data_IF_914951496043
#
_entry.id   IF_914951496043
#
_cell.length_a   1.000
_cell.length_b   1.000
_cell.length_c   1.000
_cell.angle_alpha   90.00
_cell.angle_beta   90.00
_cell.angle_gamma   90.00
#
_symmetry.space_group_name_H-M   'P 1'
#
loop_
_entity.id
_entity.type
_entity.pdbx_description
1 polymer ?
#
# COMPACT_ATOMS: atom_id res chain seq x y z
N UNK A 1 -5.57 -24.51 -50.53
CA UNK A 1 -4.84 -23.61 -51.34
C UNK A 1 -5.79 -23.77 -52.65
N UNK A 2 -6.84 -24.95 -53.01
CA UNK A 2 -8.00 -24.88 -54.11
C UNK A 2 -9.28 -24.28 -53.86
N UNK A 3 -9.27 -23.71 -53.02
CA UNK A 3 -11.08 -23.44 -52.56
C UNK A 3 -11.40 -21.76 -52.49
N UNK A 4 -10.31 -21.13 -52.59
CA UNK A 4 -10.58 -19.65 -53.13
C UNK A 4 -10.45 -19.26 -54.97
N UNK A 5 -10.15 -19.86 -55.69
CA UNK A 5 -10.18 -19.37 -56.94
C UNK A 5 -11.48 -20.20 -57.74
N UNK A 6 -12.44 -21.00 -56.94
CA UNK A 6 -13.59 -21.68 -57.89
C UNK A 6 -14.81 -19.97 -57.19
N UNK A 7 -14.58 -19.43 -56.09
CA UNK A 7 -15.52 -18.65 -55.92
C UNK A 7 -15.28 -17.26 -56.76
N UNK A 8 -14.43 -16.62 -57.32
CA UNK A 8 -13.93 -15.72 -57.74
C UNK A 8 -14.52 -15.91 -59.25
N UNK A 9 -14.56 -16.88 -59.33
CA UNK A 9 -14.97 -16.55 -61.35
C UNK A 9 -16.59 -17.17 -61.37
N UNK A 10 -17.48 -17.18 -60.71
CA UNK A 10 -18.59 -16.93 -60.51
C UNK A 10 -19.50 -15.72 -60.26
N UNK A 11 -18.37 -14.85 -59.84
CA UNK A 11 -19.66 -13.51 -59.71
C UNK A 11 -19.21 -12.44 -60.81
N UNK A 12 -18.81 -13.10 -62.18
CA UNK A 12 -18.58 -12.45 -63.17
C UNK A 12 -19.88 -12.69 -64.14
N UNK A 13 -20.77 -13.19 -63.15
CA UNK A 13 -22.14 -13.48 -64.37
C UNK A 13 -23.22 -12.32 -64.20
N UNK A 14 -23.33 -11.53 -65.68
CA UNK A 14 -23.91 -10.49 -65.33
C UNK A 14 -25.45 -10.46 -64.58
N UNK A 15 -26.28 -9.37 -64.37
CA UNK A 15 -27.84 -9.06 -63.99
C UNK A 15 -28.46 -9.76 -65.19
N UNK A 16 -29.40 -10.79 -64.30
CA UNK A 16 -30.58 -11.44 -65.09
C UNK A 16 -31.18 -12.40 -64.16
N UNK A 17 -32.48 -12.43 -64.22
CA UNK A 17 -33.10 -13.41 -63.53
C UNK A 17 -32.54 -14.94 -63.55
N UNK A 18 -32.10 -15.52 -62.91
CA UNK A 18 -31.12 -16.85 -63.18
C UNK A 18 -32.09 -18.14 -61.59
N UNK A 19 -33.52 -18.50 -62.00
CA UNK A 19 -33.66 -19.25 -61.46
C UNK A 19 -33.18 -20.56 -60.47
N UNK A 20 -32.48 -21.04 -61.49
CA UNK A 20 -31.65 -22.37 -61.29
C UNK A 20 -30.46 -22.79 -61.91
N UNK A 21 -29.22 -22.58 -61.47
CA UNK A 21 -27.95 -23.14 -61.73
C UNK A 21 -27.16 -24.15 -61.62
N UNK A 22 -27.60 -25.29 -63.30
CA UNK A 22 -26.87 -26.66 -63.33
C UNK A 22 -25.77 -25.92 -63.37
N UNK A 23 -24.88 -26.68 -62.39
CA UNK A 23 -23.43 -26.90 -62.20
C UNK A 23 -22.57 -28.41 -62.67
N UNK A 24 -22.47 -28.85 -63.79
CA UNK A 24 -22.41 -30.02 -64.31
C UNK A 24 -21.45 -31.28 -63.46
N UNK A 25 -21.63 -31.03 -62.56
CA UNK A 25 -21.24 -31.67 -61.44
C UNK A 25 -22.11 -32.17 -60.58
N UNK A 26 -22.92 -32.16 -60.70
CA UNK A 26 -24.49 -32.77 -60.33
C UNK A 26 -24.53 -32.02 -58.33
N UNK A 27 -24.23 -31.26 -58.20
CA UNK A 27 -24.67 -30.64 -57.27
C UNK A 27 -25.96 -29.58 -57.29
N UNK A 28 -27.02 -29.84 -56.73
CA UNK A 28 -27.80 -28.37 -57.20
C UNK A 28 -27.78 -27.70 -55.72
N UNK A 29 -26.88 -26.41 -56.32
CA UNK A 29 -27.22 -25.42 -55.42
C UNK A 29 -28.38 -24.69 -55.40
N UNK A 30 -29.18 -24.82 -54.47
CA UNK A 30 -30.76 -23.89 -54.53
C UNK A 30 -29.92 -22.39 -53.69
N UNK A 31 -30.27 -21.44 -54.30
CA UNK A 31 -30.44 -19.83 -53.84
C UNK A 31 -31.37 -20.08 -53.49
N UNK A 32 -31.49 -19.80 -52.40
CA UNK A 32 -32.76 -18.93 -51.64
C UNK A 32 -33.54 -18.00 -52.30
N UNK A 33 -34.85 -17.95 -52.75
CA UNK A 33 -35.26 -16.27 -53.47
C UNK A 33 -35.49 -15.83 -52.43
N UNK A 34 -34.19 -14.44 -53.42
CA UNK A 34 -34.54 -13.33 -52.84
C UNK A 34 -35.12 -12.47 -52.51
N UNK A 35 -36.85 -12.37 -53.40
CA UNK A 35 -37.95 -11.91 -52.76
C UNK A 35 -38.07 -11.50 -51.20
N UNK A 36 -37.43 -12.14 -50.16
CA UNK A 36 -37.99 -11.09 -49.05
C UNK A 36 -37.44 -9.96 -49.08
N UNK A 37 -38.41 -9.53 -48.13
CA UNK A 37 -38.41 -7.88 -48.02
C UNK A 37 -37.05 -8.07 -47.01
N UNK A 38 -36.06 -6.97 -47.01
CA UNK A 38 -35.22 -6.35 -46.47
C UNK A 38 -34.53 -4.95 -46.82
N UNK A 39 -35.66 -4.27 -45.61
CA UNK A 39 -35.86 -3.09 -45.80
C UNK A 39 -34.70 -2.07 -45.43
N UNK A 40 -33.49 -2.41 -44.56
CA UNK A 40 -32.42 -2.14 -44.24
C UNK A 40 -31.52 -2.45 -44.98
N UNK A 41 -31.29 -3.46 -45.53
CA UNK A 41 -30.38 -3.76 -46.51
C UNK A 41 -29.37 -4.13 -45.80
N UNK A 42 -29.12 -5.78 -44.96
CA UNK A 42 -27.82 -5.76 -43.80
C UNK A 42 -28.19 -7.51 -44.09
N UNK A 43 -29.01 -7.79 -45.35
CA UNK A 43 -28.60 -9.34 -46.20
C UNK A 43 -29.57 -10.54 -45.06
N UNK A 44 -30.56 -9.74 -43.84
CA UNK A 44 -31.16 -10.56 -43.28
C UNK A 44 -32.57 -10.39 -43.79
N UNK A 45 -33.57 -11.14 -43.83
CA UNK A 45 -34.91 -10.88 -44.18
C UNK A 45 -35.54 -10.47 -43.48
N UNK A 46 -36.65 -9.43 -43.67
CA UNK A 46 -37.33 -8.85 -42.24
C UNK A 46 -38.24 -9.85 -41.32
N UNK A 47 -38.44 -10.91 -42.14
CA UNK A 47 -38.89 -12.41 -41.21
C UNK A 47 -38.13 -12.94 -40.08
N UNK A 48 -36.77 -12.60 -40.29
CA UNK A 48 -35.67 -13.60 -40.14
C UNK A 48 -34.86 -12.16 -38.85
N UNK A 49 -35.02 -10.72 -39.26
CA UNK A 49 -34.65 -9.82 -38.65
C UNK A 49 -35.50 -9.59 -37.69
N UNK A 50 -34.40 -9.04 -36.18
CA UNK A 50 -34.87 -8.99 -35.42
C UNK A 50 -34.93 -7.26 -35.51
N UNK A 51 -33.99 -6.47 -35.86
CA UNK A 51 -34.19 -5.03 -36.34
C UNK A 51 -34.40 -4.79 -37.37
N UNK A 52 -35.60 -4.67 -38.03
CA UNK A 52 -35.94 -4.81 -39.49
C UNK A 52 -35.46 -3.04 -40.18
N UNK A 53 -35.36 -2.14 -39.65
CA UNK A 53 -34.86 -0.77 -39.59
C UNK A 53 -33.89 0.02 -39.78
N UNK A 54 -33.02 -1.36 -38.64
CA UNK A 54 -31.66 -0.57 -38.77
C UNK A 54 -30.53 -1.76 -39.06
N UNK A 55 -29.68 -1.67 -39.52
CA UNK A 55 -28.75 -2.33 -40.50
C UNK A 55 -27.78 -3.02 -39.08
N UNK A 56 -28.06 -4.54 -39.38
CA UNK A 56 -26.95 -4.79 -38.21
C UNK A 56 -25.97 -6.03 -38.98
N UNK A 57 -25.68 -7.29 -38.22
CA UNK A 57 -25.07 -8.31 -38.99
C UNK A 57 -25.66 -9.49 -38.94
N UNK A 58 -25.55 -10.86 -39.77
CA UNK A 58 -26.08 -11.68 -39.70
C UNK A 58 -25.99 -12.84 -38.41
N UNK A 59 -25.09 -12.50 -37.87
CA UNK A 59 -25.08 -13.62 -36.70
C UNK A 59 -25.58 -12.80 -35.43
N UNK A 60 -25.89 -11.21 -35.45
CA UNK A 60 -26.74 -10.98 -34.70
C UNK A 60 -28.22 -10.65 -34.96
N UNK A 61 -28.39 -11.66 -35.95
CA UNK A 61 -30.30 -11.86 -36.25
C UNK A 61 -30.68 -10.56 -36.69
N UNK A 62 -29.65 -9.45 -37.49
CA UNK A 62 -30.07 -8.36 -38.04
C UNK A 62 -30.01 -6.99 -37.39
N UNK A 63 -29.61 -7.46 -36.61
CA UNK A 63 -29.52 -6.18 -35.41
C UNK A 63 -27.96 -6.08 -34.46
N UNK A 64 -27.81 -4.27 -34.69
CA UNK A 64 -26.05 -4.01 -35.00
C UNK A 64 -25.81 -4.60 -33.28
N UNK A 65 -24.24 -5.06 -33.96
CA UNK A 65 -23.51 -5.28 -32.91
C UNK A 65 -22.18 -4.93 -33.28
N UNK A 66 -21.69 -3.99 -32.37
CA UNK A 66 -20.45 -2.78 -32.91
C UNK A 66 -19.20 -3.32 -33.11
N UNK A 67 -18.83 -4.15 -31.77
CA UNK A 67 -17.88 -4.48 -31.63
C UNK A 67 -17.30 -5.68 -31.63
N UNK A 68 -19.01 -6.47 -32.04
CA UNK A 68 -18.47 -8.20 -32.52
C UNK A 68 -18.37 -8.63 -30.99
N UNK A 69 -18.85 -8.83 -30.23
CA UNK A 69 -18.94 -9.87 -28.50
C UNK A 69 -19.98 -10.62 -28.65
N UNK A 70 -20.97 -10.23 -29.14
CA UNK A 70 -22.38 -11.29 -29.63
C UNK A 70 -23.30 -11.28 -28.49
N UNK A 71 -23.51 -9.64 -27.87
CA UNK A 71 -23.89 -8.63 -27.26
C UNK A 71 -24.97 -7.44 -28.58
N UNK A 72 -26.32 -7.33 -28.29
CA UNK A 72 -26.59 -6.40 -29.20
C UNK A 72 -26.18 -5.19 -28.71
N UNK A 73 -26.02 -3.97 -29.33
CA UNK A 73 -25.91 -2.70 -29.01
C UNK A 73 -26.68 -2.48 -28.02
N UNK A 74 -28.19 -2.47 -28.21
CA UNK A 74 -29.23 -2.44 -27.21
C UNK A 74 -29.27 -2.96 -25.80
N UNK A 75 -28.73 -4.11 -25.96
CA UNK A 75 -28.14 -4.63 -24.86
C UNK A 75 -27.26 -4.45 -23.85
N UNK A 76 -26.21 -3.97 -24.60
CA UNK A 76 -24.70 -3.90 -24.29
C UNK A 76 -24.88 -2.20 -23.67
N UNK A 77 -23.92 -2.45 -22.35
CA UNK A 77 -23.64 -1.30 -22.06
C UNK A 77 -21.96 -0.39 -22.57
N UNK A 78 -21.35 -1.58 -23.23
CA UNK A 78 -20.27 -0.98 -23.62
C UNK A 78 -19.80 -1.33 -25.33
N UNK A 79 -20.96 -0.74 -25.98
CA UNK A 79 -21.44 -1.11 -27.40
C UNK A 79 -20.49 -0.79 -28.37
N UNK A 80 -19.12 0.16 -27.84
CA UNK A 80 -18.01 0.40 -28.71
C UNK A 80 -17.29 -0.84 -28.31
N UNK A 81 -17.03 -1.65 -27.46
CA UNK A 81 -15.74 -2.23 -26.81
C UNK A 81 -16.00 -3.55 -26.45
N UNK A 82 -15.54 -4.46 -27.11
CA UNK A 82 -15.95 -5.77 -26.91
C UNK A 82 -15.84 -6.49 -25.43
N UNK A 83 -16.55 -7.00 -24.53
CA UNK A 83 -16.49 -7.55 -23.04
C UNK A 83 -17.42 -8.90 -23.08
N UNK A 84 -17.37 -8.77 -21.85
CA UNK A 84 -17.75 -10.03 -21.12
C UNK A 84 -19.35 -9.94 -20.90
N UNK A 85 -19.86 -11.13 -21.72
CA UNK A 85 -21.79 -11.11 -21.19
C UNK A 85 -22.28 -11.19 -20.10
N UNK A 86 -21.56 -12.20 -19.14
CA UNK A 86 -21.84 -12.10 -17.59
C UNK A 86 -21.99 -10.67 -17.02
N UNK A 87 -20.70 -9.55 -17.81
CA UNK A 87 -20.81 -8.07 -17.32
C UNK A 87 -21.64 -7.11 -18.54
N UNK A 88 -22.50 -7.81 -19.13
CA UNK A 88 -23.33 -6.46 -20.45
C UNK A 88 -22.66 -6.42 -21.41
N UNK A 89 -21.47 -6.88 -21.93
CA UNK A 89 -20.72 -6.40 -22.66
C UNK A 89 -20.01 -5.41 -22.50
N UNK A 90 -18.93 -5.10 -21.61
CA UNK A 90 -18.27 -4.51 -20.82
C UNK A 90 -16.76 -5.42 -20.58
N UNK A 91 -15.92 -4.72 -20.77
CA UNK A 91 -14.93 -5.34 -20.52
C UNK A 91 -14.49 -5.37 -18.95
N UNK A 92 -13.41 -6.27 -18.36
CA UNK A 92 -13.20 -6.37 -17.26
C UNK A 92 -11.64 -7.47 -17.76
N UNK A 93 -10.37 -6.01 -17.26
CA UNK A 93 -9.59 -6.70 -17.70
C UNK A 93 -8.60 -7.75 -17.34
N UNK A 94 -8.82 -7.66 -15.65
CA UNK A 94 -8.17 -8.31 -14.77
C UNK A 94 -9.06 -9.38 -14.08
N UNK A 95 -10.29 -9.28 -14.08
CA UNK A 95 -11.27 -10.38 -14.40
C UNK A 95 -11.76 -10.54 -12.61
N UNK A 96 -11.71 -9.95 -11.71
CA UNK A 96 -12.43 -9.17 -10.48
C UNK A 96 -13.24 -9.26 -10.52
N UNK A 97 -14.72 -9.24 -11.88
CA UNK A 97 -15.55 -8.94 -11.42
C UNK A 97 -16.10 -7.75 -11.68
N UNK A 98 -15.46 -6.47 -11.66
CA UNK A 98 -15.89 -5.08 -12.19
C UNK A 98 -15.36 -4.36 -13.48
N UNK A 99 -16.45 -4.03 -13.77
CA UNK A 99 -16.13 -3.21 -15.35
C UNK A 99 -14.63 -2.65 -15.38
N UNK A 100 -13.89 -2.74 -16.51
CA UNK A 100 -12.80 -1.15 -16.23
C UNK A 100 -13.14 0.20 -16.30
N UNK A 101 -14.12 0.01 -16.57
CA UNK A 101 -14.84 1.63 -16.67
C UNK A 101 -15.22 2.26 -15.20
N UNK A 102 -15.29 0.96 -14.53
CA UNK A 102 -16.12 1.29 -13.21
C UNK A 102 -14.83 1.44 -12.04
N UNK A 103 -13.84 0.44 -12.43
CA UNK A 103 -12.50 -0.10 -11.49
C UNK A 103 -11.54 1.23 -11.62
N UNK A 104 -11.65 1.25 -10.67
CA UNK A 104 -10.04 2.30 -10.39
C UNK A 104 -8.68 1.56 -9.96
N UNK A 105 -8.70 0.34 -10.56
CA UNK A 105 -7.35 -0.23 -11.01
C UNK A 105 -7.38 -1.16 -11.78
N UNK A 106 -8.01 -1.04 -13.34
CA UNK A 106 -8.31 -2.13 -14.46
C UNK A 106 -7.43 -3.05 -14.58
N UNK A 107 -6.26 -3.16 -14.22
CA UNK A 107 -5.19 -3.57 -14.64
C UNK A 107 -4.65 -4.85 -13.43
N UNK A 108 -5.30 -4.90 -11.85
CA UNK A 108 -4.88 -5.46 -10.73
C UNK A 108 -5.99 -6.01 -10.15
N UNK A 109 -6.60 -7.15 -10.35
CA UNK A 109 -7.72 -7.67 -9.85
C UNK A 109 -7.94 -6.95 -8.22
N UNK A 110 -8.93 -6.73 -7.62
CA UNK A 110 -8.99 -6.00 -6.23
C UNK A 110 -10.19 -6.62 -5.49
N UNK A 111 -10.46 -6.04 -4.39
CA UNK A 111 -11.85 -5.96 -3.66
C UNK A 111 -12.82 -5.03 -4.59
N UNK A 112 -14.04 -5.50 -4.23
CA UNK A 112 -15.38 -4.68 -4.86
C UNK A 112 -15.82 -3.57 -4.02
N UNK A 113 -15.12 -3.71 -2.51
CA UNK A 113 -15.44 -2.25 -1.74
C UNK A 113 -14.88 -1.26 -2.00
N UNK A 114 -13.70 -1.43 -2.27
CA UNK A 114 -12.04 -0.64 -2.90
C UNK A 114 -12.07 -0.67 -4.54
N UNK A 115 -13.54 -1.33 -5.09
CA UNK A 115 -13.62 -0.14 -6.70
C UNK A 115 -12.59 -0.95 -7.40
N UNK A 116 -12.36 -2.37 -7.21
CA UNK A 116 -11.51 -2.61 -7.67
C UNK A 116 -9.82 -3.02 -7.46
N UNK A 117 -9.58 -2.33 -6.61
CA UNK A 117 -8.38 -1.79 -6.34
C UNK A 117 -8.02 -3.15 -4.89
N UNK A 118 -6.48 -3.59 -4.90
CA UNK A 118 -6.26 -4.60 -4.27
C UNK A 118 -5.78 -3.77 -2.73
N UNK A 119 -5.74 -5.00 -1.88
CA UNK A 119 -5.74 -4.53 -0.31
C UNK A 119 -4.87 -5.39 0.12
N UNK A 120 -3.39 -5.25 0.12
CA UNK A 120 -2.86 -6.30 0.23
C UNK A 120 -2.48 -7.00 2.29
N UNK A 121 -2.35 -6.14 2.52
CA UNK A 121 -2.49 -6.55 4.27
C UNK A 121 -3.91 -6.23 4.81
N UNK A 122 -5.01 -5.80 3.97
CA UNK A 122 -6.28 -5.90 4.66
C UNK A 122 -6.90 -5.08 5.67
N UNK A 123 -6.33 -3.48 5.56
CA UNK A 123 -6.67 -3.04 6.26
C UNK A 123 -7.75 -2.02 6.18
N UNK A 124 -7.93 -2.37 4.97
CA UNK A 124 -9.35 -1.39 4.35
C UNK A 124 -9.06 -0.01 3.33
N UNK A 125 -7.49 -0.07 3.36
CA UNK A 125 -7.41 1.04 2.46
C UNK A 125 -6.95 0.08 1.32
N UNK A 126 -6.83 1.08 -0.19
CA UNK A 126 -6.15 0.54 -1.17
C UNK A 126 -5.06 0.69 -1.53
N UNK A 127 -4.05 -0.54 -1.99
CA UNK A 127 -2.44 0.03 -1.88
C UNK A 127 -2.02 1.10 -2.73
N UNK A 128 -2.78 1.98 -3.20
CA UNK A 128 -2.73 2.80 -4.08
C UNK A 128 -2.42 4.28 -3.75
N UNK A 129 -3.27 3.85 -2.47
CA UNK A 129 -3.47 5.09 -1.29
C UNK A 129 -3.09 4.87 -0.33
N UNK A 130 -2.37 3.56 0.04
CA UNK A 130 -2.13 3.12 1.11
C UNK A 130 -0.62 3.63 1.40
N UNK A 131 0.12 4.34 2.40
CA UNK A 131 1.49 4.70 2.68
C UNK A 131 2.10 3.46 2.68
N UNK A 132 1.59 2.51 3.66
CA UNK A 132 2.07 1.17 4.61
C UNK A 132 1.74 0.17 3.42
N UNK A 133 1.71 -0.32 2.52
CA UNK A 133 0.53 -1.21 1.85
C UNK A 133 1.16 -3.14 2.26
N UNK A 134 2.16 -3.17 2.99
CA UNK A 134 2.18 -4.56 3.40
C UNK A 134 2.06 -4.62 5.16
N UNK A 135 1.45 -3.11 6.10
CA UNK A 135 1.49 -3.21 7.25
C UNK A 135 0.35 -2.70 7.61
N UNK A 136 -0.95 -3.41 8.16
CA UNK A 136 -2.12 -3.15 8.50
C UNK A 136 -2.32 -1.76 9.54
N UNK A 137 -2.77 -0.44 8.84
CA UNK A 137 -2.46 0.69 10.04
C UNK A 137 -4.02 1.48 9.94
N UNK A 138 -3.97 2.62 10.08
CA UNK A 138 -5.22 3.69 10.44
C UNK A 138 -5.35 4.59 9.04
N UNK A 139 -6.43 4.69 9.18
CA UNK A 139 -7.13 5.38 7.89
C UNK A 139 -6.45 7.18 8.39
N UNK A 140 -6.16 7.43 9.26
CA UNK A 140 -5.88 8.96 9.76
C UNK A 140 -4.27 8.98 9.49
N UNK A 141 -3.87 7.94 8.96
CA UNK A 141 -1.97 7.87 8.67
C UNK A 141 -2.05 7.38 7.55
N UNK A 142 -2.64 7.16 6.65
CA UNK A 142 -2.91 6.45 5.02
C UNK A 142 -2.45 5.62 5.21
N UNK A 143 -2.72 4.24 5.99
CA UNK A 143 -2.45 3.07 5.78
C UNK A 143 -1.12 2.77 7.44
N UNK A 144 -0.79 3.66 7.73
CA UNK A 144 0.50 3.26 8.34
C UNK A 144 0.12 3.25 9.86
N UNK A 145 0.84 2.15 10.59
CA UNK A 145 0.46 1.79 11.89
C UNK A 145 0.89 2.79 13.05
N UNK A 146 0.23 2.78 14.05
CA UNK A 146 0.44 3.78 15.31
C UNK A 146 0.05 2.47 16.74
N UNK A 147 1.45 2.21 17.34
CA UNK A 147 0.97 0.68 17.63
C UNK A 147 0.83 0.97 18.96
N UNK A 148 1.23 1.69 19.77
CA UNK A 148 0.94 2.56 21.02
C UNK A 148 -0.12 3.24 21.26
N UNK A 149 -0.20 3.70 19.94
CA UNK A 149 -2.11 4.83 20.16
C UNK A 149 -1.97 6.01 20.41
N UNK A 150 -0.55 6.75 20.61
CA UNK A 150 -0.52 8.28 20.99
C UNK A 150 -1.20 9.08 19.59
N UNK A 151 -0.70 8.68 18.97
CA UNK A 151 -1.84 9.90 17.53
C UNK A 151 -0.55 10.39 16.78
N UNK A 152 1.28 9.52 17.04
CA UNK A 152 2.51 9.15 15.54
C UNK A 152 2.60 8.09 15.46
N UNK A 153 2.31 8.13 13.98
CA UNK A 153 2.55 6.61 13.50
C UNK A 153 4.41 6.38 13.48
N UNK A 154 3.97 4.80 13.73
CA UNK A 154 5.29 4.01 14.16
C UNK A 154 6.65 4.48 12.91
N UNK A 155 6.63 4.89 12.57
CA UNK A 155 7.48 5.78 11.27
C UNK A 155 8.43 7.01 11.49
N UNK A 156 7.69 7.64 12.40
CA UNK A 156 7.91 9.04 13.38
C UNK A 156 8.30 8.69 14.20
N UNK A 157 7.38 7.93 15.08
CA UNK A 157 7.83 7.76 16.25
C UNK A 157 9.37 7.47 16.56
N UNK A 158 9.51 7.89 18.01
CA UNK A 158 10.84 7.67 18.13
C UNK A 158 10.70 6.40 19.85
N UNK A 159 9.39 6.11 20.23
CA UNK A 159 9.00 5.00 20.82
C UNK A 159 8.19 4.49 20.28
N UNK A 160 7.78 3.70 19.37
CA UNK A 160 6.82 3.28 18.64
C UNK A 160 6.11 2.21 19.15
N UNK A 161 6.39 1.56 21.14
CA UNK A 161 6.05 0.55 21.75
C UNK A 161 5.69 1.18 22.79
N UNK A 162 5.67 3.00 23.22
CA UNK A 162 5.52 3.38 24.50
C UNK A 162 4.67 4.64 24.37
N UNK A 163 3.75 4.99 24.70
CA UNK A 163 2.56 6.20 24.13
C UNK A 163 3.23 7.65 25.33
N UNK A 164 3.26 8.51 24.22
CA UNK A 164 4.05 9.55 24.31
C UNK A 164 3.72 10.94 24.54
N UNK A 165 4.44 12.11 24.20
CA UNK A 165 4.09 13.21 23.42
C UNK A 165 4.31 13.30 22.11
N UNK A 166 3.11 13.83 21.46
CA UNK A 166 3.01 14.47 19.89
C UNK A 166 4.88 15.37 19.73
N UNK A 167 4.58 16.33 20.73
CA UNK A 167 5.85 17.43 20.45
C UNK A 167 7.29 16.48 20.99
N UNK A 168 7.47 15.33 21.51
CA UNK A 168 8.62 14.82 21.54
C UNK A 168 8.42 13.37 20.85
N UNK A 169 7.38 13.07 19.45
CA UNK A 169 7.81 11.87 18.72
C UNK A 169 7.38 10.96 19.36
N UNK A 170 5.91 11.02 19.93
CA UNK A 170 5.77 9.86 20.72
C UNK A 170 6.45 9.64 22.13
N UNK A 171 7.64 10.08 22.51
CA UNK A 171 8.28 9.25 23.45
C UNK A 171 7.54 10.51 24.80
N UNK A 172 7.45 9.24 25.97
CA UNK A 172 7.32 9.62 27.47
C UNK A 172 8.14 10.62 27.93
N UNK A 173 8.05 11.09 28.95
CA UNK A 173 9.52 11.07 29.80
C UNK A 173 9.03 10.46 31.12
N UNK A 174 8.89 9.34 31.65
CA UNK A 174 9.08 8.31 32.58
C UNK A 174 9.07 8.93 33.84
N UNK A 175 10.26 9.70 34.48
CA UNK A 175 10.41 10.02 35.66
C UNK A 175 9.86 11.92 35.46
N UNK A 176 9.81 12.46 34.55
CA UNK A 176 9.19 13.50 34.46
C UNK A 176 10.27 14.86 35.10
N UNK A 177 12.47 14.52 34.36
CA UNK A 177 12.84 15.30 34.88
C UNK A 177 13.20 16.54 33.35
N UNK A 178 12.30 16.21 32.61
CA UNK A 178 12.55 16.71 31.51
C UNK A 178 13.51 16.62 30.53
N UNK A 179 14.15 15.13 30.55
CA UNK A 179 14.31 14.42 29.63
C UNK A 179 13.58 13.44 29.01
N UNK A 180 13.23 13.18 27.59
CA UNK A 180 12.73 12.29 27.10
C UNK A 180 12.90 10.84 26.84
N UNK A 181 12.76 9.84 27.10
CA UNK A 181 13.23 8.40 27.37
C UNK A 181 13.84 7.93 26.69
N UNK A 182 14.09 8.26 25.13
CA UNK A 182 14.71 8.18 24.20
C UNK A 182 15.82 8.86 23.79
N UNK A 183 16.02 9.91 24.66
CA UNK A 183 17.64 10.69 25.10
C UNK A 183 18.01 10.51 26.90
N UNK A 184 16.79 9.90 27.75
CA UNK A 184 17.45 9.91 29.06
C UNK A 184 17.75 8.14 29.15
N UNK A 185 19.06 8.28 29.86
CA UNK A 185 20.18 7.14 30.01
C UNK A 185 19.14 6.76 31.68
N UNK A 186 18.85 7.63 32.03
CA UNK A 186 18.09 6.70 33.74
C UNK A 186 16.31 6.98 33.72
N UNK A 187 15.96 6.40 32.38
CA UNK A 187 14.48 6.44 32.16
C UNK A 187 13.66 6.72 33.61
N UNK A 188 14.11 6.11 35.06
CA UNK A 188 12.63 5.90 35.96
C UNK A 188 13.58 6.98 37.12
N UNK A 189 14.46 7.42 36.75
CA UNK A 189 15.29 8.28 38.34
C UNK A 189 15.64 9.61 37.78
N UNK A 190 15.38 10.80 38.03
CA UNK A 190 15.54 12.05 37.55
C UNK A 190 16.75 12.74 37.91
N UNK A 191 17.37 13.00 37.14
CA UNK A 191 18.92 14.17 37.03
C UNK A 191 18.67 15.12 36.00
N UNK A 192 19.59 15.89 35.94
CA UNK A 192 19.67 17.35 35.11
C UNK A 192 19.55 16.84 33.75
N UNK A 193 19.25 17.70 32.58
CA UNK A 193 19.59 17.15 30.98
C UNK A 193 20.93 17.46 31.32
N UNK A 194 21.86 18.36 31.72
CA UNK A 194 23.23 17.90 31.35
C UNK A 194 23.86 16.97 31.67
N UNK A 195 23.37 16.13 32.47
CA UNK A 195 23.94 14.75 32.31
C UNK A 195 22.71 13.58 32.18
N UNK A 196 21.89 14.04 31.00
CA UNK A 196 21.27 13.19 30.12
C UNK A 196 20.29 12.30 31.00
N UNK A 197 19.51 13.10 32.10
CA UNK A 197 18.43 12.52 32.44
C UNK A 197 19.00 11.59 33.69
N UNK A 198 20.75 11.63 34.18
CA UNK A 198 21.14 10.55 34.88
C UNK A 198 21.42 11.86 36.55
N UNK A 199 20.99 11.31 37.60
CA UNK A 199 21.67 12.39 38.37
C UNK A 199 23.32 11.79 38.46
N UNK A 200 23.92 12.97 39.10
CA UNK A 200 25.69 12.75 39.36
C UNK A 200 25.58 11.60 40.31
N UNK A 201 26.47 11.34 40.35
CA UNK A 201 26.79 10.27 40.89
C UNK A 201 27.46 11.04 42.63
N UNK A 202 27.39 10.26 43.63
CA UNK A 202 28.38 10.86 44.76
C UNK A 202 28.24 9.02 45.58
N UNK A 203 29.34 8.59 45.51
CA UNK A 203 29.69 7.43 45.98
C UNK A 203 29.87 6.97 47.17
N UNK A 204 30.53 8.40 47.65
CA UNK A 204 30.53 8.04 49.60
C UNK A 204 29.02 8.36 50.10
N UNK A 205 28.52 9.51 49.43
CA UNK A 205 27.50 9.92 50.42
C UNK A 205 27.71 11.23 51.45
N UNK A 206 28.74 11.91 50.94
CA UNK A 206 29.08 12.68 51.90
C UNK A 206 28.43 14.34 51.48
N UNK A 207 27.84 14.46 50.05
CA UNK A 207 27.12 15.66 50.09
C UNK A 207 27.89 16.21 48.66
N UNK A 208 29.07 15.78 48.56
CA UNK A 208 30.22 16.19 47.29
C UNK A 208 29.86 15.79 46.35
N UNK A 209 29.29 15.70 44.75
CA UNK A 209 29.66 14.93 43.86
C UNK A 209 30.65 14.40 43.69
N UNK A 210 30.61 13.21 42.89
CA UNK A 210 32.09 12.24 42.07
C UNK A 210 32.88 13.18 41.14
N UNK A 211 32.09 14.29 40.57
CA UNK A 211 33.12 14.69 39.78
C UNK A 211 33.27 16.50 40.45
N UNK A 212 33.22 16.67 41.51
CA UNK A 212 33.69 17.55 42.42
C UNK A 212 34.64 17.11 43.13
N UNK A 213 34.63 15.71 43.72
CA UNK A 213 34.76 15.54 45.26
C UNK A 213 36.45 14.59 44.54
N UNK A 214 37.44 14.87 45.41
CA UNK A 214 38.52 14.37 45.01
C UNK A 214 39.27 13.10 45.88
N UNK A 215 38.23 12.75 47.12
CA UNK A 215 38.28 11.23 47.54
C UNK A 215 36.71 10.73 47.06
N UNK A 216 36.59 10.15 45.82
CA UNK A 216 35.18 10.01 45.90
C UNK A 216 34.52 8.16 46.35
N UNK A 217 35.43 8.03 47.26
CA UNK A 217 35.12 6.93 47.84
C UNK A 217 35.53 6.67 49.46
N UNK A 218 35.63 8.27 50.10
CA UNK A 218 35.66 8.85 51.15
C UNK A 218 35.54 9.93 52.03
N UNK A 219 34.31 9.43 52.93
CA UNK A 219 33.38 10.52 53.28
C UNK A 219 34.45 11.76 53.68
N UNK A 220 34.20 12.93 53.49
CA UNK A 220 34.81 14.09 53.63
C UNK A 220 34.01 15.60 53.84
N UNK A 221 34.22 16.35 54.02
CA UNK A 221 33.43 17.64 53.81
C UNK A 221 33.54 18.40 52.63
N UNK A 222 32.76 18.98 52.22
CA UNK A 222 32.86 20.16 51.59
C UNK A 222 34.09 21.26 51.36
N UNK A 223 34.22 21.25 52.05
CA UNK A 223 35.04 22.62 52.94
C UNK A 223 36.68 22.16 52.33
N UNK A 224 36.85 20.44 52.46
CA UNK A 224 38.04 19.88 51.52
C UNK A 224 37.91 19.21 50.67
N UNK A 225 36.87 19.73 49.61
CA UNK A 225 36.70 18.72 48.40
C UNK A 225 36.37 17.68 48.66
N UNK A 226 35.42 17.27 49.55
CA UNK A 226 34.73 15.63 49.90
C UNK A 226 36.48 15.01 50.23
N UNK A 227 37.44 15.33 50.37
CA UNK A 227 38.36 14.44 51.58
C UNK A 227 38.43 14.73 53.14
N UNK A 228 38.65 13.62 53.69
CA UNK A 228 38.61 13.88 54.89
C UNK A 228 39.68 14.62 55.71
N UNK A 229 39.22 15.50 56.66
CA UNK A 229 40.11 16.41 57.31
C UNK A 229 41.26 15.63 58.09
N UNK A 230 42.52 15.80 57.68
CA UNK A 230 43.82 15.23 58.94
C UNK A 230 44.07 16.30 59.99
N UNK A 231 43.01 15.72 61.57
CA UNK A 231 43.75 16.41 62.70
C UNK A 231 45.18 17.05 62.98
N UNK A 232 45.03 18.38 63.58
CA UNK A 232 46.48 18.80 63.39
C UNK A 232 47.55 18.01 64.50
N UNK A 233 46.58 17.16 65.16
CA UNK A 233 47.72 16.20 66.30
C UNK A 233 48.06 14.97 65.18
N UNK A 234 47.75 14.65 64.12
CA UNK A 234 47.63 13.71 63.75
C UNK A 234 48.86 13.93 62.37
N UNK A 235 48.66 15.09 61.94
CA UNK A 235 49.85 15.73 61.28
C UNK A 235 51.03 15.84 61.92
N UNK A 236 51.15 16.37 63.41
CA UNK A 236 52.03 16.68 64.21
C UNK A 236 52.96 15.16 64.46
N UNK A 237 51.76 14.50 64.55
CA UNK A 237 52.70 12.74 64.62
C UNK A 237 52.71 12.30 63.30
N UNK A 238 52.61 12.80 62.14
CA UNK A 238 53.29 11.79 60.86
C UNK A 238 54.40 12.55 60.52
N UNK A 239 54.72 13.95 60.91
CA UNK A 239 55.69 14.79 60.59
C UNK A 239 57.02 14.51 61.40
N UNK A 240 56.77 13.42 62.49
CA UNK A 240 57.74 12.91 63.76
C UNK A 240 57.89 11.78 63.04
N UNK A 241 56.96 11.23 62.75
CA UNK A 241 57.63 9.61 62.18
C UNK A 241 57.98 9.90 60.89
N UNK A 242 57.96 10.92 59.70
CA UNK A 242 59.19 11.20 58.95
C UNK A 242 60.30 11.63 59.10
N UNK A 243 60.57 12.01 60.46
CA UNK A 243 62.47 12.13 61.23
C UNK A 243 62.64 11.16 61.73
N UNK A 244 62.42 9.90 61.97
CA UNK A 244 62.81 8.72 62.19
C UNK A 244 63.20 7.92 61.63
N UNK A 245 65.19 8.31 61.68
CA UNK A 245 65.82 7.49 60.79
C UNK A 245 66.29 6.31 61.40
N UNK A 246 66.04 4.99 60.67
CA UNK A 246 66.09 3.45 61.02
C UNK A 246 67.82 3.80 61.04
N UNK A 247 68.55 3.55 62.29
CA UNK A 247 69.89 3.22 62.11
C UNK A 247 69.79 1.52 61.91
N UNK A 248 70.33 1.37 60.30
CA UNK A 248 71.01 0.25 59.68
C UNK A 248 71.81 -0.42 60.79
N UNK A 249 71.39 -1.45 61.50
CA UNK A 249 72.45 -1.94 62.56
C UNK A 249 73.42 -2.93 61.18
#
# INVERSE_FOLDING_TARGET
LASQDIFSSLIKMKKGNVRDINIQLGLKVSIPNMTAKDKDKDGVSNKKDLCPNVKGTCEAKGCPDRDGDGILDTEDKCPDVAGLKELQGCPDKDGDGIIDMEDDCPEVAGLKELKGCPDRDGDGIADKDDACPDVKGLKEFAGCPDRDGDGVQDSEDACPDVAGDKAHKGCPDTDGDGVYDNEDKCITVKGPVANMGCPYADTDGDGVLDKDDKCPTVKGPASNQGCPVIEEKVKKVLLKARNIQFETG
#
